data_IF_395230342012
#
_entry.id   IF_395230342012
#
_cell.length_a   1.000
_cell.length_b   1.000
_cell.length_c   1.000
_cell.angle_alpha   90.00
_cell.angle_beta   90.00
_cell.angle_gamma   90.00
#
_symmetry.space_group_name_H-M   'P 1'
#
loop_
_entity.id
_entity.type
_entity.pdbx_description
1 polymer ?
#
# COMPACT_ATOMS: atom_id res chain seq x y z
N UNK A 1 -4.15 -8.12 -14.82
CA UNK A 1 -3.75 -8.17 -13.65
C UNK A 1 -2.43 -7.11 -13.93
N UNK A 2 -2.48 -6.19 -12.99
CA UNK A 2 -1.44 -5.35 -12.57
C UNK A 2 -0.41 -5.57 -11.55
N UNK A 3 0.97 -5.43 -12.22
CA UNK A 3 1.71 -6.14 -10.41
C UNK A 3 3.16 -5.09 -10.90
N UNK A 4 3.26 -4.39 -9.65
CA UNK A 4 4.16 -3.42 -9.11
C UNK A 4 5.46 -3.99 -8.45
N UNK A 5 6.47 -3.56 -8.33
CA UNK A 5 7.58 -3.24 -7.81
C UNK A 5 8.00 -2.30 -6.99
N UNK A 6 7.82 -1.87 -5.26
CA UNK A 6 7.71 -1.33 -4.73
C UNK A 6 8.88 -1.58 -3.63
N UNK A 7 9.50 -0.85 -3.38
CA UNK A 7 10.53 -0.73 -2.38
C UNK A 7 9.91 0.19 -0.70
N UNK A 8 10.59 0.05 0.54
CA UNK A 8 9.95 0.67 1.70
C UNK A 8 9.96 2.27 1.52
N UNK A 9 8.86 2.38 2.13
CA UNK A 9 8.67 3.85 2.42
C UNK A 9 8.15 4.37 0.97
N UNK A 10 7.92 3.48 -0.14
CA UNK A 10 7.09 4.00 -1.17
C UNK A 10 5.73 4.02 -1.52
N UNK A 11 4.85 4.23 -2.27
CA UNK A 11 3.19 4.49 -2.23
C UNK A 11 3.29 4.01 -3.32
N UNK A 12 1.87 3.28 -3.40
CA UNK A 12 0.92 2.95 -4.64
C UNK A 12 -0.47 3.77 -4.24
N UNK A 13 -0.82 4.51 -5.62
CA UNK A 13 -2.32 5.76 -5.36
C UNK A 13 -2.97 4.70 -6.22
N UNK A 14 -4.36 4.36 -5.07
CA UNK A 14 -5.68 3.51 -6.29
C UNK A 14 -6.85 4.95 -6.37
N UNK A 15 -6.48 5.36 -7.65
CA UNK A 15 -8.11 6.43 -7.85
C UNK A 15 -7.55 7.97 -7.04
N UNK A 16 -8.27 8.68 -6.27
CA UNK A 16 -8.23 9.70 -5.59
C UNK A 16 -8.06 9.79 -3.96
N UNK A 17 -8.40 8.55 -3.26
CA UNK A 17 -8.67 8.89 -2.07
C UNK A 17 -7.94 7.83 -1.35
N UNK A 18 -7.86 6.27 -1.87
CA UNK A 18 -6.69 5.05 -1.40
C UNK A 18 -5.31 5.54 -2.01
N UNK A 19 -4.80 4.92 -0.53
CA UNK A 19 -3.02 5.49 -0.53
C UNK A 19 -2.38 3.88 0.28
N UNK A 20 -1.66 3.49 -0.79
CA UNK A 20 -0.95 2.01 -0.03
C UNK A 20 0.09 2.47 0.37
N UNK A 21 0.67 2.30 1.68
CA UNK A 21 2.22 2.87 1.88
C UNK A 21 2.69 1.31 2.35
N UNK A 22 4.22 1.11 1.53
CA UNK A 22 5.12 -0.15 2.03
C UNK A 22 5.75 0.31 3.29
N UNK A 23 5.14 0.26 4.49
CA UNK A 23 6.20 0.74 5.63
C UNK A 23 7.60 0.13 5.80
N UNK A 24 7.56 -0.71 6.18
CA UNK A 24 8.93 -1.70 6.35
C UNK A 24 9.09 -3.45 5.35
N UNK A 25 9.59 -3.76 5.23
CA UNK A 25 10.61 -5.23 4.73
C UNK A 25 11.16 -5.56 5.52
N UNK A 26 10.80 -7.36 6.05
CA UNK A 26 11.44 -7.74 6.69
C UNK A 26 11.74 -8.91 6.46
N UNK A 27 12.70 -9.44 6.14
CA UNK A 27 12.71 -10.68 5.46
C UNK A 27 11.40 -11.21 4.03
N UNK A 28 10.80 -12.21 4.71
CA UNK A 28 9.36 -12.42 3.69
C UNK A 28 8.40 -11.55 4.24
N UNK A 29 8.35 -11.02 5.27
CA UNK A 29 7.29 -10.50 5.53
C UNK A 29 6.90 -8.56 5.53
N UNK A 30 6.21 -8.35 4.56
CA UNK A 30 6.08 -6.97 4.27
C UNK A 30 5.25 -5.79 5.24
N UNK A 31 5.02 -5.00 5.68
CA UNK A 31 4.03 -4.14 6.26
C UNK A 31 3.91 -2.68 5.31
N UNK A 32 2.36 -3.07 5.62
CA UNK A 32 1.62 -2.01 4.61
C UNK A 32 0.60 -1.55 5.43
N UNK A 33 0.61 -0.42 5.00
CA UNK A 33 -0.45 0.68 6.02
C UNK A 33 -1.19 1.40 4.59
N UNK A 34 -2.79 1.12 5.04
CA UNK A 34 -3.52 1.75 4.04
C UNK A 34 -4.63 2.88 4.38
N UNK A 35 -4.40 3.66 3.75
CA UNK A 35 -5.37 5.21 3.89
C UNK A 35 -6.00 5.05 2.98
N UNK A 36 -7.12 5.06 3.65
CA UNK A 36 -8.42 4.72 2.95
C UNK A 36 -9.93 5.53 3.48
N UNK A 37 -10.46 5.98 2.71
CA UNK A 37 -12.04 6.43 3.02
C UNK A 37 -12.81 5.35 3.87
N UNK A 38 -13.52 5.74 4.78
CA UNK A 38 -14.74 4.66 5.76
C UNK A 38 -15.27 3.67 4.81
N UNK A 39 -16.06 4.30 3.99
CA UNK A 39 -16.82 3.51 3.37
C UNK A 39 -16.07 2.26 2.29
N UNK A 40 -14.72 2.06 2.21
CA UNK A 40 -13.99 1.55 0.96
C UNK A 40 -13.68 0.13 2.53
N UNK A 41 -13.88 -1.11 2.62
CA UNK A 41 -14.04 -1.56 3.08
C UNK A 41 -12.54 -2.81 2.73
N UNK A 42 -12.07 -3.03 4.17
CA UNK A 42 -10.71 -3.70 4.25
C UNK A 42 -10.53 -4.76 5.05
#
# INVERSE_FOLDING_TARGET
>A
MLVLTRRPHQQIMLGDDITINIVDVNGENVRIAIDAPRHVKI
#
